data_IF_070164519442
#
_entry.id   IF_070164519442
#
_cell.length_a   1.000
_cell.length_b   1.000
_cell.length_c   1.000
_cell.angle_alpha   90.00
_cell.angle_beta   90.00
_cell.angle_gamma   90.00
#
_symmetry.space_group_name_H-M   'P 1'
#
loop_
_entity.id
_entity.type
_entity.pdbx_description
1 polymer ?
#
# COMPACT_ATOMS: atom_id res chain seq x y z
N UNK A 1 -26.67 -34.62 37.67
CA UNK A 1 -25.01 -33.88 37.40
C UNK A 1 -25.51 -33.92 36.04
N UNK A 2 -25.13 -32.71 35.35
CA UNK A 2 -25.09 -31.96 34.77
C UNK A 2 -24.63 -30.82 34.74
N UNK A 3 -23.41 -30.87 34.89
CA UNK A 3 -22.29 -29.73 34.29
C UNK A 3 -21.87 -29.76 33.08
N UNK A 4 -22.45 -28.82 32.11
CA UNK A 4 -21.91 -27.80 30.89
C UNK A 4 -21.52 -26.42 31.32
N UNK A 5 -20.69 -26.29 32.24
CA UNK A 5 -20.63 -25.22 32.23
C UNK A 5 -19.47 -24.40 31.02
N UNK A 6 -20.11 -24.03 30.88
CA UNK A 6 -19.86 -23.31 29.34
C UNK A 6 -18.58 -22.59 29.91
N UNK A 7 -17.26 -22.80 29.57
CA UNK A 7 -15.68 -21.92 29.04
C UNK A 7 -15.98 -20.79 28.73
N UNK A 8 -16.38 -19.59 29.10
CA UNK A 8 -16.56 -18.44 28.77
C UNK A 8 -14.72 -18.43 28.85
N UNK A 9 -14.19 -17.88 27.48
CA UNK A 9 -12.76 -17.58 27.11
C UNK A 9 -12.74 -15.84 27.43
N UNK A 10 -12.36 -15.80 28.84
CA UNK A 10 -12.51 -14.24 29.70
C UNK A 10 -11.34 -13.39 28.83
N UNK A 11 -10.79 -13.22 27.74
CA UNK A 11 -9.90 -12.63 26.93
C UNK A 11 -10.32 -12.38 25.98
N UNK A 12 -11.84 -11.93 25.45
CA UNK A 12 -11.76 -11.04 24.56
C UNK A 12 -11.95 -9.27 25.16
N UNK A 13 -11.05 -8.97 24.46
CA UNK A 13 -11.22 -7.15 24.59
C UNK A 13 -12.58 -6.61 24.38
N UNK A 14 -12.67 -5.69 25.46
CA UNK A 14 -14.19 -5.17 25.58
C UNK A 14 -14.18 -4.45 23.89
N UNK A 15 -14.66 -4.92 23.49
CA UNK A 15 -15.49 -3.80 22.15
C UNK A 15 -16.39 -2.75 22.64
N UNK A 16 -15.92 -1.56 21.50
CA UNK A 16 -16.90 -0.55 21.56
C UNK A 16 -18.52 -0.42 21.75
N UNK A 17 -19.00 0.24 21.79
CA UNK A 17 -20.69 0.66 21.60
C UNK A 17 -20.77 1.50 20.45
N UNK A 18 -21.12 0.92 19.43
CA UNK A 18 -21.25 1.37 17.97
C UNK A 18 -22.34 2.15 18.14
N UNK A 19 -23.46 2.17 18.73
CA UNK A 19 -24.46 2.88 18.74
C UNK A 19 -24.09 3.81 20.14
N UNK A 20 -23.41 3.83 21.16
CA UNK A 20 -22.69 5.20 21.76
C UNK A 20 -21.93 5.95 20.96
N UNK A 21 -21.08 5.13 19.96
CA UNK A 21 -20.39 5.89 18.93
C UNK A 21 -20.55 6.42 17.77
N UNK A 22 -21.92 6.14 17.40
CA UNK A 22 -22.77 6.67 16.26
C UNK A 22 -23.33 8.06 16.50
N UNK A 23 -23.88 7.91 17.70
CA UNK A 23 -24.34 9.41 18.46
C UNK A 23 -23.78 10.19 18.70
N UNK A 24 -21.92 10.06 19.25
CA UNK A 24 -21.23 10.40 20.20
C UNK A 24 -20.51 11.70 19.15
N UNK A 25 -20.29 10.85 17.81
CA UNK A 25 -19.28 11.15 16.34
C UNK A 25 -20.35 11.74 15.09
N UNK A 26 -21.73 11.23 15.50
CA UNK A 26 -22.69 11.43 13.86
C UNK A 26 -23.72 12.17 14.59
N UNK A 27 -24.27 12.27 16.10
CA UNK A 27 -25.46 13.22 16.52
C UNK A 27 -26.77 12.14 15.74
N UNK A 28 -26.56 10.79 15.15
CA UNK A 28 -27.35 10.06 15.19
C UNK A 28 -27.58 8.45 15.26
N UNK A 29 -28.69 7.90 15.58
CA UNK A 29 -29.12 6.92 15.48
C UNK A 29 -28.37 5.85 14.96
N UNK A 30 -27.48 4.67 14.66
CA UNK A 30 -27.28 3.79 14.06
C UNK A 30 -28.40 3.23 12.62
N UNK A 31 -29.08 3.20 13.40
CA UNK A 31 -30.39 2.53 12.42
C UNK A 31 -30.83 3.50 10.94
N UNK A 32 -30.91 4.94 11.60
CA UNK A 32 -30.48 5.76 10.55
C UNK A 32 -30.13 6.95 10.15
N UNK A 33 -28.62 5.88 10.40
CA UNK A 33 -27.17 7.01 9.76
C UNK A 33 -27.74 7.45 8.25
N UNK A 34 -27.36 8.51 8.36
CA UNK A 34 -27.39 9.46 6.42
C UNK A 34 -25.78 8.88 5.76
N UNK A 35 -26.02 8.10 4.83
CA UNK A 35 -24.51 7.74 3.97
C UNK A 35 -24.14 9.33 3.77
N UNK A 36 -24.77 10.55 3.31
CA UNK A 36 -23.88 11.77 3.50
C UNK A 36 -23.80 12.45 4.44
N UNK A 37 -23.60 11.77 5.78
CA UNK A 37 -23.55 12.73 7.03
C UNK A 37 -21.97 13.33 7.09
N UNK A 38 -20.97 12.54 6.56
CA UNK A 38 -19.48 13.00 6.28
C UNK A 38 -19.59 14.36 5.18
N UNK A 39 -20.22 13.97 3.92
CA UNK A 39 -20.44 14.92 3.24
C UNK A 39 -20.79 16.14 3.67
N UNK A 40 -22.06 16.16 4.12
CA UNK A 40 -23.39 16.91 4.04
C UNK A 40 -23.64 16.93 5.84
N UNK A 41 -22.73 17.43 7.00
CA UNK A 41 -23.05 17.38 8.08
C UNK A 41 -24.05 17.90 8.64
N UNK A 42 -24.90 17.31 9.27
CA UNK A 42 -26.60 17.94 9.70
C UNK A 42 -26.37 18.29 10.94
N UNK A 43 -25.84 17.21 11.91
CA UNK A 43 -26.10 17.39 13.53
C UNK A 43 -24.65 18.13 13.91
N UNK A 44 -24.85 18.82 14.91
CA UNK A 44 -23.81 19.33 15.72
C UNK A 44 -22.55 18.93 15.88
N UNK A 45 -22.90 17.14 16.07
CA UNK A 45 -21.74 16.50 16.95
C UNK A 45 -20.85 16.00 15.63
N UNK A 46 -21.55 15.85 14.27
CA UNK A 46 -20.79 15.65 12.93
C UNK A 46 -19.52 16.18 12.79
N UNK A 47 -20.46 17.94 12.79
CA UNK A 47 -19.50 19.05 12.95
C UNK A 47 -18.55 19.30 13.43
N UNK A 48 -18.88 19.13 14.55
CA UNK A 48 -17.64 18.78 15.69
C UNK A 48 -16.45 17.89 15.42
N UNK A 49 -17.48 16.59 15.03
CA UNK A 49 -16.34 15.70 14.81
C UNK A 49 -15.17 16.28 14.19
N UNK A 50 -16.21 16.46 12.72
CA UNK A 50 -14.98 16.99 11.41
C UNK A 50 -14.38 17.73 11.68
N UNK A 51 -14.41 19.14 12.71
CA UNK A 51 -13.81 20.15 13.24
C UNK A 51 -12.29 19.50 13.94
N UNK A 52 -12.65 18.82 14.74
CA UNK A 52 -11.71 18.10 16.06
C UNK A 52 -10.78 17.52 15.43
N UNK A 53 -11.24 16.72 13.89
CA UNK A 53 -9.60 15.74 13.01
C UNK A 53 -9.42 16.32 11.66
N UNK A 54 -10.14 18.38 11.42
CA UNK A 54 -9.51 18.65 10.17
C UNK A 54 -8.25 18.92 9.57
N UNK A 55 -7.06 18.97 10.76
CA UNK A 55 -5.69 19.37 10.45
C UNK A 55 -5.15 18.11 11.05
N UNK A 56 -5.83 17.14 11.41
CA UNK A 56 -4.65 15.45 11.23
C UNK A 56 -5.69 14.60 10.10
N UNK A 57 -4.53 14.64 8.99
CA UNK A 57 -4.94 13.18 8.10
C UNK A 57 -5.25 11.95 8.68
N UNK A 58 -4.56 11.51 9.75
CA UNK A 58 -4.77 10.03 10.26
C UNK A 58 -6.27 9.85 11.15
N UNK A 59 -6.09 11.10 12.18
CA UNK A 59 -7.65 11.42 12.62
C UNK A 59 -8.65 11.38 11.69
N UNK A 60 -8.52 11.92 10.53
CA UNK A 60 -9.25 12.14 9.68
C UNK A 60 -9.87 10.98 8.91
N UNK A 61 -8.73 10.12 8.68
CA UNK A 61 -9.07 8.58 8.09
C UNK A 61 -9.66 7.72 9.18
N UNK A 62 -9.18 7.88 10.30
CA UNK A 62 -10.03 6.96 11.36
C UNK A 62 -11.42 6.98 11.38
N UNK A 63 -12.09 8.52 11.43
CA UNK A 63 -13.37 9.02 11.50
C UNK A 63 -14.22 8.38 10.39
N UNK A 64 -13.35 8.78 8.67
CA UNK A 64 -13.79 7.84 7.80
C UNK A 64 -14.05 6.72 7.76
N UNK A 65 -13.23 5.65 8.19
CA UNK A 65 -13.41 4.19 8.10
C UNK A 65 -14.16 3.91 9.41
N UNK A 66 -14.29 4.48 10.47
CA UNK A 66 -15.54 4.47 11.63
C UNK A 66 -16.66 4.38 10.82
N UNK A 67 -17.18 5.50 10.25
CA UNK A 67 -17.94 5.61 9.77
C UNK A 67 -18.97 4.72 8.33
N UNK A 68 -17.83 4.13 7.77
CA UNK A 68 -18.10 3.13 6.55
C UNK A 68 -18.43 2.14 7.45
N UNK A 69 -18.17 1.62 8.81
CA UNK A 69 -18.52 0.82 9.21
C UNK A 69 -19.81 0.56 10.22
N UNK A 70 -20.33 1.49 10.51
CA UNK A 70 -21.23 1.93 10.93
C UNK A 70 -22.17 1.99 9.25
N UNK A 71 -21.82 2.71 8.63
CA UNK A 71 -23.07 2.25 7.75
C UNK A 71 -22.82 1.35 6.80
N UNK A 72 -22.24 0.62 7.03
CA UNK A 72 -21.93 -1.11 6.55
C UNK A 72 -22.94 -1.56 7.28
N UNK A 73 -22.83 -1.50 8.72
CA UNK A 73 -24.00 -2.18 9.61
C UNK A 73 -25.30 -1.40 9.44
N UNK A 74 -25.88 -0.68 9.40
CA UNK A 74 -27.09 0.15 8.64
C UNK A 74 -27.63 -0.41 7.61
N UNK A 75 -26.43 -0.72 6.54
CA UNK A 75 -27.30 -1.29 5.23
C UNK A 75 -27.14 -3.04 5.54
N UNK A 76 -26.96 -3.28 6.58
CA UNK A 76 -26.70 -5.03 6.62
C UNK A 76 -25.68 -5.39 6.11
N UNK A 77 -24.91 -5.10 5.93
CA UNK A 77 -23.05 -5.75 5.00
C UNK A 77 -22.75 -6.40 6.06
N UNK A 78 -22.03 -5.79 7.25
CA UNK A 78 -21.68 -6.27 8.10
C UNK A 78 -22.45 -6.51 9.63
N UNK A 79 -21.79 -7.24 10.80
CA UNK A 79 -22.52 -7.87 11.98
C UNK A 79 -22.04 -6.43 12.57
N UNK A 80 -22.69 -6.03 13.90
CA UNK A 80 -22.06 -4.86 14.63
C UNK A 80 -21.02 -4.97 15.68
N UNK A 81 -21.20 -6.61 15.74
CA UNK A 81 -19.82 -7.18 16.57
C UNK A 81 -18.23 -7.07 16.14
N UNK A 82 -18.38 -7.81 14.14
CA UNK A 82 -17.45 -7.59 13.36
C UNK A 82 -17.16 -5.73 13.19
N UNK A 83 -17.72 -5.34 12.86
CA UNK A 83 -17.98 -3.62 12.77
C UNK A 83 -17.29 -2.93 13.72
N UNK A 84 -17.54 -3.83 15.67
CA UNK A 84 -17.13 -2.97 16.51
C UNK A 84 -15.12 -3.56 16.33
N UNK A 85 -15.09 -4.69 16.13
CA UNK A 85 -13.70 -5.46 15.86
C UNK A 85 -12.92 -4.47 14.87
N UNK A 86 -13.33 -4.02 14.09
CA UNK A 86 -12.75 -3.18 12.78
C UNK A 86 -12.20 -2.09 13.43
N UNK A 87 -12.76 -1.15 13.86
CA UNK A 87 -13.03 -0.24 14.86
C UNK A 87 -12.16 -0.48 15.68
N UNK A 88 -11.80 -1.09 16.73
CA UNK A 88 -11.49 -1.53 17.33
C UNK A 88 -9.21 -1.63 16.80
N UNK A 89 -9.46 -2.51 15.81
CA UNK A 89 -8.47 -2.20 15.26
C UNK A 89 -7.54 -1.11 14.58
N UNK A 90 -8.62 -0.17 13.58
CA UNK A 90 -8.16 1.04 13.71
C UNK A 90 -7.42 1.59 14.68
N UNK A 91 -8.43 2.00 15.85
CA UNK A 91 -8.11 2.81 16.71
C UNK A 91 -6.54 2.61 17.47
N UNK A 92 -6.15 0.96 17.46
CA UNK A 92 -5.05 0.38 17.64
C UNK A 92 -4.05 0.75 16.78
N UNK A 93 -4.03 0.85 15.36
CA UNK A 93 -3.48 1.66 14.15
C UNK A 93 -3.03 2.84 14.45
N UNK A 94 -3.79 4.04 15.27
CA UNK A 94 -3.45 4.82 15.38
C UNK A 94 -2.02 5.30 16.16
N UNK A 95 -1.61 6.10 16.45
CA UNK A 95 -0.47 6.67 17.62
C UNK A 95 -0.73 7.12 18.67
N UNK A 96 -0.34 6.54 20.21
CA UNK A 96 -0.88 6.51 21.45
C UNK A 96 -1.32 8.15 21.55
N UNK A 97 -1.05 9.22 21.46
CA UNK A 97 -1.41 10.63 21.59
C UNK A 97 -2.74 10.73 20.69
N UNK A 98 -2.66 10.31 19.36
CA UNK A 98 -4.06 10.06 18.58
C UNK A 98 -4.96 9.41 19.20
N UNK A 99 -4.72 8.38 19.49
CA UNK A 99 -5.87 6.92 20.22
C UNK A 99 -6.75 7.64 21.30
N UNK A 100 -5.60 8.16 22.24
CA UNK A 100 -5.98 8.89 23.56
C UNK A 100 -6.96 10.47 23.33
N UNK A 101 -6.27 11.04 22.45
CA UNK A 101 -7.85 12.46 21.44
C UNK A 101 -8.58 11.17 21.35
N UNK A 102 -9.30 10.45 20.31
CA UNK A 102 -10.24 9.99 20.14
C UNK A 102 -11.12 9.58 21.18
N UNK A 103 -10.57 8.22 22.12
CA UNK A 103 -10.85 7.56 23.41
C UNK A 103 -11.28 8.60 24.62
N UNK A 104 -10.93 10.08 24.59
CA UNK A 104 -11.37 11.10 25.15
C UNK A 104 -12.69 11.34 24.82
N UNK A 105 -12.17 12.08 23.58
CA UNK A 105 -13.48 12.63 22.90
C UNK A 105 -14.58 11.59 22.42
N UNK A 106 -14.64 10.26 22.36
CA UNK A 106 -15.62 9.47 22.18
C UNK A 106 -15.48 8.49 23.69
N UNK A 107 -16.11 8.33 24.09
CA UNK A 107 -16.33 7.70 25.05
C UNK A 107 -16.74 6.05 24.94
N UNK A 108 -17.40 6.44 24.14
CA UNK A 108 -17.87 5.09 23.19
C UNK A 108 -16.76 3.83 22.57
N UNK A 109 -15.90 4.52 22.18
CA UNK A 109 -14.51 3.66 21.99
C UNK A 109 -13.69 3.00 22.85
N UNK A 110 -13.76 3.29 24.62
CA UNK A 110 -13.27 2.55 25.51
C UNK A 110 -13.60 1.62 25.48
N UNK A 111 -14.45 1.01 25.37
CA UNK A 111 -15.29 -0.71 25.72
C UNK A 111 -15.70 -0.31 27.10
N UNK A 112 -16.65 -1.24 27.62
CA UNK A 112 -16.70 -1.62 29.14
C UNK A 112 -15.40 -2.47 29.62
N UNK A 113 -14.30 -1.32 29.66
CA UNK A 113 -13.37 -1.95 30.77
C UNK A 113 -14.06 -2.26 31.98
N UNK A 114 -13.39 -3.68 32.56
CA UNK A 114 -13.25 -3.57 34.21
C UNK A 114 -12.27 -2.56 34.36
N UNK A 115 -12.46 -1.91 35.42
CA UNK A 115 -11.34 -1.27 36.02
C UNK A 115 -9.75 -1.78 36.26
N UNK A 116 -9.81 -2.90 36.34
CA UNK A 116 -8.46 -4.09 36.66
C UNK A 116 -7.72 -4.27 35.82
N UNK A 117 -8.20 -4.65 34.63
CA UNK A 117 -7.58 -5.40 33.79
C UNK A 117 -5.90 -4.58 33.30
N UNK A 118 -4.84 -4.42 33.83
CA UNK A 118 -3.40 -3.88 33.51
C UNK A 118 -3.64 -4.33 31.62
N UNK A 119 -3.23 -3.36 30.75
CA UNK A 119 -3.19 -3.05 29.89
C UNK A 119 -1.70 -3.77 29.11
N UNK A 120 -1.53 -5.02 29.31
CA UNK A 120 -1.02 -6.00 28.84
C UNK A 120 -1.37 -6.44 27.29
N UNK A 121 -0.90 -5.48 25.96
CA UNK A 121 -1.68 -5.85 24.61
C UNK A 121 -1.43 -7.17 24.61
N UNK A 122 -2.59 -8.19 24.08
CA UNK A 122 -2.52 -9.70 24.30
C UNK A 122 -1.26 -10.64 23.19
N UNK A 123 -0.53 -9.50 22.77
CA UNK A 123 0.62 -9.83 21.36
C UNK A 123 1.95 -9.03 21.54
N UNK A 124 2.30 -9.01 22.72
CA UNK A 124 3.66 -7.96 22.37
C UNK A 124 4.66 -9.28 21.87
N UNK A 125 4.18 -9.63 20.91
CA UNK A 125 5.88 -10.23 19.82
C UNK A 125 7.22 -8.94 20.08
N UNK A 126 8.09 -9.63 20.57
CA UNK A 126 9.44 -8.80 20.86
C UNK A 126 9.92 -8.44 19.57
N UNK A 127 9.87 -7.37 19.06
CA UNK A 127 10.35 -5.98 17.94
C UNK A 127 11.17 -7.04 17.21
N UNK A 128 12.02 -7.79 17.41
CA UNK A 128 12.98 -8.65 16.85
C UNK A 128 12.11 -9.67 15.89
N UNK A 129 11.06 -10.35 16.36
CA UNK A 129 10.65 -10.86 15.63
C UNK A 129 9.47 -10.44 15.01
N UNK A 130 8.70 -9.73 15.20
CA UNK A 130 8.09 -8.44 14.22
C UNK A 130 8.86 -8.34 12.82
N UNK A 131 10.40 -7.69 13.41
CA UNK A 131 11.13 -7.16 12.73
C UNK A 131 11.33 -8.49 11.38
N UNK A 132 11.62 -10.09 11.55
CA UNK A 132 12.22 -11.17 10.99
C UNK A 132 11.10 -11.32 10.34
N UNK A 133 9.87 -11.19 10.58
CA UNK A 133 8.61 -11.58 10.27
C UNK A 133 8.06 -10.69 9.01
N UNK A 134 8.45 -8.96 8.96
CA UNK A 134 8.52 -8.41 7.81
C UNK A 134 9.16 -8.61 7.35
N UNK A 135 10.85 -8.35 7.39
CA UNK A 135 11.93 -9.20 6.43
C UNK A 135 11.76 -10.35 5.90
N UNK A 136 10.92 -11.49 5.89
CA UNK A 136 10.31 -12.21 5.49
C UNK A 136 9.71 -11.99 4.26
N UNK A 137 8.42 -11.27 4.84
CA UNK A 137 6.91 -11.27 3.87
C UNK A 137 7.69 -9.73 2.73
N UNK A 138 8.56 -8.95 2.80
CA UNK A 138 9.17 -8.12 2.32
C UNK A 138 10.30 -8.89 1.17
N UNK A 139 11.26 -9.95 1.68
CA UNK A 139 11.99 -10.80 0.55
C UNK A 139 11.02 -11.76 -0.35
N UNK A 140 10.24 -12.14 0.46
CA UNK A 140 8.75 -12.82 -0.65
C UNK A 140 8.07 -11.81 -1.87
N UNK A 141 7.48 -10.92 -1.03
CA UNK A 141 7.18 -9.79 -2.12
C UNK A 141 8.34 -9.42 -2.97
N UNK A 142 9.09 -8.58 -2.81
CA UNK A 142 10.13 -7.97 -3.15
C UNK A 142 11.67 -8.50 -3.51
N UNK A 143 11.80 -8.92 -3.07
CA UNK A 143 13.33 -9.86 -2.94
C UNK A 143 14.29 -9.18 -1.76
N UNK A 144 13.90 -8.28 -1.28
CA UNK A 144 14.70 -7.40 -0.26
C UNK A 144 13.94 -7.05 1.07
N UNK A 145 15.23 -6.69 2.20
CA UNK A 145 14.47 -6.65 3.19
C UNK A 145 13.90 -5.60 3.21
N UNK A 146 13.28 -5.57 4.92
CA UNK A 146 12.42 -4.36 4.78
C UNK A 146 13.12 -2.85 4.52
N UNK A 147 14.70 -2.81 5.28
CA UNK A 147 15.40 -1.44 4.85
C UNK A 147 15.70 -1.16 3.67
N UNK A 148 15.68 -1.94 3.15
CA UNK A 148 16.28 -1.83 1.55
C UNK A 148 15.51 -2.13 0.58
N UNK A 149 13.55 -2.18 0.65
CA UNK A 149 13.00 -2.07 0.28
C UNK A 149 12.60 0.36 -0.26
N UNK A 150 12.98 0.24 -1.40
CA UNK A 150 12.11 1.98 -1.62
C UNK A 150 11.03 1.68 -2.52
N UNK A 151 11.10 2.85 -2.62
CA UNK A 151 9.35 3.13 -3.74
C UNK A 151 9.48 3.10 -5.01
N UNK A 152 11.02 2.39 -5.42
CA UNK A 152 11.28 2.41 -6.87
C UNK A 152 11.54 1.31 -7.27
N UNK A 153 11.49 0.04 -5.91
CA UNK A 153 11.39 -1.85 -6.03
C UNK A 153 10.19 -1.40 -7.12
N UNK A 154 9.24 -1.62 -7.23
CA UNK A 154 8.09 -2.33 -8.15
C UNK A 154 8.61 -1.70 -9.43
N UNK A 155 9.55 -0.68 -10.39
CA UNK A 155 9.86 -0.61 -11.28
C UNK A 155 11.03 -1.32 -11.77
N UNK A 156 11.93 -1.25 -10.91
CA UNK A 156 13.31 -2.43 -10.97
C UNK A 156 12.50 -3.52 -12.06
N UNK A 157 12.16 -3.85 -13.30
CA UNK A 157 11.42 -4.74 -14.34
C UNK A 157 13.00 -5.59 -13.51
N UNK A 158 14.45 -5.46 -13.52
CA UNK A 158 15.48 -5.91 -13.57
C UNK A 158 15.45 -6.95 -12.09
N UNK A 159 14.23 -7.05 -11.51
CA UNK A 159 13.91 -7.96 -10.27
C UNK A 159 13.50 -8.80 -10.27
N UNK A 160 13.79 -10.23 -10.23
CA UNK A 160 13.02 -11.27 -10.95
C UNK A 160 11.98 -11.72 -9.69
N UNK A 161 12.25 -10.97 -8.57
CA UNK A 161 10.77 -11.76 -7.33
C UNK A 161 9.78 -10.58 -8.03
N UNK A 162 10.41 -9.11 -7.82
CA UNK A 162 8.93 -8.16 -8.47
C UNK A 162 8.15 -9.09 -9.60
N UNK A 163 8.85 -9.05 -10.68
CA UNK A 163 8.03 -9.54 -11.92
C UNK A 163 7.85 -10.76 -11.49
N UNK A 164 7.82 -11.88 -11.14
CA UNK A 164 7.50 -12.93 -10.60
C UNK A 164 6.26 -12.61 -9.92
N UNK A 165 5.91 -11.60 -8.78
CA UNK A 165 4.74 -11.46 -7.97
C UNK A 165 4.13 -10.80 -8.87
N UNK A 166 4.44 -9.78 -9.51
CA UNK A 166 3.34 -8.88 -10.24
C UNK A 166 2.55 -9.54 -11.26
N UNK A 167 3.39 -10.98 -12.09
CA UNK A 167 2.96 -11.79 -12.84
C UNK A 167 2.13 -12.62 -12.31
N UNK A 168 1.94 -13.39 -10.97
CA UNK A 168 1.00 -14.25 -10.27
C UNK A 168 0.07 -13.00 -9.51
N UNK A 169 -0.06 -11.82 -9.17
CA UNK A 169 -1.10 -10.80 -9.18
C UNK A 169 -1.76 -10.69 -10.43
N UNK A 170 -0.80 -10.69 -11.49
CA UNK A 170 -1.94 -10.38 -12.54
C UNK A 170 -2.37 -8.71 -12.45
N UNK A 171 -3.73 -8.85 -12.72
CA UNK A 171 -4.62 -7.83 -13.27
C UNK A 171 -5.58 -7.32 -12.18
N UNK A 172 -5.38 -8.13 -10.51
CA UNK A 172 -6.09 -8.03 -9.42
C UNK A 172 -5.77 -6.83 -8.86
N UNK A 173 -6.94 -6.05 -9.04
CA UNK A 173 -6.86 -4.45 -8.54
C UNK A 173 -6.07 -4.69 -6.90
N UNK A 174 -6.76 -5.17 -6.09
CA UNK A 174 -6.93 -5.87 -4.52
C UNK A 174 -5.69 -6.22 -4.23
N UNK A 175 -4.76 -6.97 -4.45
CA UNK A 175 -3.78 -7.40 -4.33
C UNK A 175 -2.61 -6.27 -5.10
N UNK A 176 -2.79 -6.04 -6.30
CA UNK A 176 -2.01 -5.05 -6.54
C UNK A 176 -1.78 -3.89 -5.40
N UNK A 177 -3.21 -3.15 -4.98
CA UNK A 177 -3.70 -2.17 -4.30
C UNK A 177 -2.55 -2.59 -2.63
N UNK A 178 -2.23 -4.03 -2.05
CA UNK A 178 -2.08 -3.95 -1.27
C UNK A 178 -0.46 -4.04 -1.51
N UNK A 179 -0.07 -4.78 -2.56
CA UNK A 179 1.30 -4.50 -2.61
C UNK A 179 1.92 -3.35 -2.74
N UNK A 180 1.04 -2.09 -3.00
CA UNK A 180 1.52 -0.51 -3.42
C UNK A 180 1.40 0.05 -2.21
N UNK A 181 0.85 -0.33 -1.08
CA UNK A 181 0.48 0.21 -0.05
C UNK A 181 1.55 -0.33 1.44
N UNK A 182 1.70 -1.60 0.76
CA UNK A 182 2.98 -1.89 1.48
C UNK A 182 4.54 -1.56 1.14
N UNK A 183 4.89 -1.46 0.49
CA UNK A 183 5.91 -0.91 0.05
C UNK A 183 5.64 1.02 0.34
N UNK A 184 4.75 1.82 0.02
CA UNK A 184 4.56 3.13 0.67
C UNK A 184 4.55 2.79 1.89
N UNK A 185 4.53 2.30 2.74
CA UNK A 185 4.55 1.72 4.07
C UNK A 185 6.01 1.48 4.75
N UNK A 186 6.58 0.59 3.74
CA UNK A 186 7.99 0.28 4.30
C UNK A 186 9.02 1.22 4.12
N UNK A 187 8.68 2.29 2.73
CA UNK A 187 9.44 3.02 2.83
C UNK A 187 8.95 4.65 3.88
N UNK A 188 7.97 4.86 4.19
CA UNK A 188 7.58 5.24 5.11
C UNK A 188 8.33 5.24 6.79
N UNK A 189 8.59 3.81 6.66
CA UNK A 189 9.08 3.13 7.95
C UNK A 189 10.93 3.35 8.09
N UNK A 190 11.77 3.16 6.43
CA UNK A 190 12.37 3.33 6.61
C UNK A 190 13.24 5.24 6.35
N UNK A 191 12.28 5.40 6.24
CA UNK A 191 12.31 7.35 6.51
C UNK A 191 12.07 7.65 8.03
N UNK A 192 11.74 6.75 8.87
CA UNK A 192 10.90 6.97 10.58
C UNK A 192 9.94 7.59 10.48
N UNK A 193 8.70 7.51 9.86
CA UNK A 193 7.85 7.97 9.69
C UNK A 193 6.79 6.79 10.69
N UNK A 194 7.15 5.36 10.46
CA UNK A 194 5.74 4.46 11.06
C UNK A 194 7.17 3.73 12.08
N UNK A 195 6.45 3.41 13.30
CA UNK A 195 7.67 2.18 14.39
C UNK A 195 6.96 0.77 12.90
N UNK A 196 7.48 -0.23 13.44
CA UNK A 196 7.65 -1.36 13.80
C UNK A 196 5.91 -2.41 13.84
N UNK A 197 5.06 -1.72 14.82
CA UNK A 197 3.64 -2.13 14.87
C UNK A 197 3.32 -1.10 14.17
N UNK A 198 3.08 -0.19 13.49
CA UNK A 198 2.36 0.43 12.67
C UNK A 198 2.82 -0.32 11.17
N UNK A 199 3.73 -0.89 11.11
CA UNK A 199 3.97 -2.08 9.44
C UNK A 199 3.07 -3.36 9.70
N UNK A 200 3.05 -3.51 10.86
CA UNK A 200 2.24 -5.34 10.76
C UNK A 200 0.68 -4.86 10.83
N UNK A 201 0.61 -3.80 11.62
CA UNK A 201 -0.78 -3.63 11.73
C UNK A 201 -1.17 -2.98 10.44
N UNK A 202 -0.80 -1.76 9.99
CA UNK A 202 -0.86 -2.05 8.49
C UNK A 202 -1.15 -2.58 7.55
N UNK A 203 0.00 -4.12 7.45
CA UNK A 203 -0.28 -4.96 6.80
C UNK A 203 -1.16 -5.80 6.80
N UNK A 204 -1.65 -5.91 8.27
CA UNK A 204 -3.55 -6.91 8.88
C UNK A 204 -4.44 -5.40 8.03
N UNK A 205 -4.00 -4.56 8.38
CA UNK A 205 -5.12 -3.36 7.62
C UNK A 205 -5.68 -3.72 5.85
N UNK A 206 -4.49 -3.07 5.48
CA UNK A 206 -4.54 -3.52 4.21
C UNK A 206 -5.06 -4.96 3.51
N UNK A 207 -4.34 -5.92 4.27
CA UNK A 207 -4.83 -7.53 3.79
C UNK A 207 -6.45 -7.50 3.63
N UNK A 208 -7.10 -6.63 4.71
CA UNK A 208 -8.95 -7.05 4.56
C UNK A 208 -9.54 -6.03 3.78
N UNK A 209 -8.47 -4.68 3.68
CA UNK A 209 -9.26 -3.77 2.22
C UNK A 209 -8.80 -4.46 1.30
N UNK A 210 -8.04 -5.31 0.58
CA UNK A 210 -7.53 -5.24 -0.36
C UNK A 210 -8.64 -6.45 -1.62
N UNK A 211 -10.00 -6.60 -0.80
CA UNK A 211 -10.69 -7.65 -1.49
C UNK A 211 -10.12 -8.67 -1.35
N UNK A 212 -9.29 -9.32 -2.03
CA UNK A 212 -8.45 -10.06 -2.28
C UNK A 212 -7.32 -11.09 -1.47
N UNK A 213 -7.47 -11.02 -0.33
CA UNK A 213 -6.88 -11.80 0.74
C UNK A 213 -7.09 -13.11 0.54
N UNK A 214 -7.49 -13.88 0.04
CA UNK A 214 -7.27 -15.45 -0.32
C UNK A 214 -6.24 -15.39 -0.95
N UNK A 215 -6.65 -14.29 -2.41
CA UNK A 215 -5.07 -14.79 -3.39
C UNK A 215 -3.89 -14.10 -2.24
N UNK A 216 -3.84 -13.17 -1.72
CA UNK A 216 -2.79 -13.18 -1.33
C UNK A 216 -2.19 -13.41 -0.04
N UNK A 217 -3.10 -14.58 0.31
CA UNK A 217 -2.64 -15.41 1.66
C UNK A 217 -1.88 -16.98 0.83
N UNK A 218 -2.60 -16.64 -0.66
CA UNK A 218 -2.17 -18.23 -1.46
C UNK A 218 -0.16 -17.73 -1.56
N UNK A 219 -0.74 -16.81 -2.25
CA UNK A 219 0.87 -16.12 -2.81
C UNK A 219 1.83 -15.81 -1.74
N UNK A 220 1.40 -15.53 -0.52
CA UNK A 220 2.24 -15.06 0.71
C UNK A 220 1.97 -15.72 1.98
N UNK A 221 1.96 -16.96 2.15
CA UNK A 221 1.43 -17.68 3.37
C UNK A 221 1.58 -16.98 5.12
N UNK A 222 2.88 -16.52 4.38
CA UNK A 222 3.53 -15.48 5.35
C UNK A 222 2.37 -14.63 6.11
N UNK A 223 1.84 -13.87 5.69
CA UNK A 223 0.65 -13.26 6.07
C UNK A 223 -0.60 -13.97 6.78
N UNK A 224 -0.20 -14.97 6.60
CA UNK A 224 -1.16 -16.32 8.11
C UNK A 224 -0.29 -15.97 9.21
N UNK A 225 1.31 -15.72 9.49
CA UNK A 225 1.46 -15.48 10.42
C UNK A 225 1.52 -13.61 11.15
N UNK A 226 1.14 -12.61 10.20
CA UNK A 226 1.04 -11.59 10.54
C UNK A 226 -0.27 -11.34 10.66
N UNK A 227 -1.40 -11.81 10.25
CA UNK A 227 -2.47 -12.03 11.12
C UNK A 227 -3.06 -12.70 11.97
N UNK A 228 -2.07 -14.29 12.59
CA UNK A 228 -2.49 -14.53 13.47
C UNK A 228 -0.75 -14.94 14.21
N UNK A 229 0.07 -14.20 14.70
CA UNK A 229 1.02 -14.62 15.14
C UNK A 229 1.51 -15.89 16.08
N UNK A 230 0.09 -16.10 16.69
CA UNK A 230 0.20 -17.82 17.28
C UNK A 230 -0.05 -18.57 16.32
N UNK A 231 -0.27 -18.79 15.04
CA UNK A 231 -0.14 -20.00 14.26
C UNK A 231 1.11 -20.19 13.67
N UNK A 232 1.61 -21.22 13.96
CA UNK A 232 3.05 -22.02 13.57
C UNK A 232 2.45 -22.17 11.81
N UNK A 233 2.99 -21.82 11.18
CA UNK A 233 3.35 -21.93 9.62
C UNK A 233 3.17 -23.36 9.31
N UNK A 234 2.19 -23.51 8.38
CA UNK A 234 2.41 -25.11 7.50
C UNK A 234 3.48 -24.64 6.76
N UNK A 235 4.40 -25.63 6.96
CA UNK A 235 5.95 -25.31 6.16
C UNK A 235 5.14 -25.77 4.72
N UNK A 236 5.55 -25.08 3.91
CA UNK A 236 5.22 -25.17 2.12
C UNK A 236 6.05 -26.70 2.06
N UNK A 237 4.83 -27.85 1.90
CA UNK A 237 5.13 -28.87 0.94
C UNK A 237 5.59 -28.39 -0.29
N UNK A 238 6.90 -28.24 -0.39
CA UNK A 238 7.54 -28.56 -1.73
C UNK A 238 7.67 -29.67 -2.27
N UNK A 239 6.49 -29.48 -3.03
CA UNK A 239 6.50 -30.94 -3.69
C UNK A 239 7.77 -31.06 -4.81
N UNK A 240 8.43 -31.80 -4.38
CA UNK A 240 9.90 -31.29 -5.48
C UNK A 240 9.37 -31.74 -7.14
N UNK A 241 10.31 -31.24 -7.79
CA UNK A 241 9.61 -31.25 -8.88
C UNK A 241 10.09 -32.41 -9.72
N UNK A 242 8.88 -33.13 -10.13
CA UNK A 242 8.73 -34.59 -10.81
C UNK A 242 10.50 -34.59 -10.89
N UNK A 243 11.23 -35.46 -10.73
CA UNK A 243 12.42 -35.97 -11.47
C UNK A 243 12.05 -36.64 -12.49
N UNK A 244 12.08 -36.34 -13.77
CA UNK A 244 11.99 -36.93 -14.93
C UNK A 244 13.27 -38.16 -15.22
N UNK A 245 12.71 -39.90 -14.90
CA UNK A 245 13.31 -40.56 -15.03
C UNK A 245 14.70 -40.74 -16.48
N UNK A 246 15.34 -40.36 -16.02
CA UNK A 246 16.62 -40.43 -16.98
C UNK A 246 17.43 -41.85 -16.33
N UNK A 247 17.26 -42.88 -17.00
CA UNK A 247 18.28 -43.94 -16.92
C UNK A 247 19.84 -43.50 -17.13
N UNK A 248 20.52 -44.12 -16.19
CA UNK A 248 22.20 -44.68 -16.32
C UNK A 248 22.89 -44.75 -15.25
N UNK A 249 23.37 -45.74 -15.07
CA UNK A 249 24.79 -45.94 -14.58
C UNK A 249 25.24 -45.51 -13.41
N UNK A 250 25.45 -46.90 -12.39
CA UNK A 250 25.92 -47.17 -10.93
C UNK A 250 27.81 -46.41 -11.34
N UNK A 251 28.05 -44.81 -10.33
CA UNK A 251 29.45 -45.06 -10.22
C UNK A 251 29.66 -45.22 -8.48
N UNK A 252 30.03 -46.01 -8.07
CA UNK A 252 30.89 -45.92 -6.32
C UNK A 252 31.84 -45.64 -6.51
N UNK A 253 31.29 -44.14 -5.13
CA UNK A 253 32.66 -43.90 -4.32
C UNK A 253 32.49 -43.73 -2.79
N UNK A 254 33.63 -44.11 -2.44
CA UNK A 254 33.82 -44.29 -1.17
C UNK A 254 34.32 -43.26 -0.32
N UNK A 255 33.17 -43.10 1.04
CA UNK A 255 33.56 -42.24 2.53
C UNK A 255 35.47 -41.92 2.16
N UNK A 256 35.63 -41.13 3.14
CA UNK A 256 35.84 -41.00 4.74
C UNK A 256 34.68 -39.73 5.62
N UNK A 257 34.41 -40.41 6.71
CA UNK A 257 33.92 -39.23 7.92
C UNK A 257 35.07 -38.64 8.03
N UNK A 258 34.74 -37.72 9.22
CA UNK A 258 35.70 -36.51 9.43
C UNK A 258 34.40 -35.99 11.18
N UNK A 259 35.23 -37.01 12.07
CA UNK A 259 34.79 -36.52 13.36
C UNK A 259 35.99 -35.89 13.91
N UNK A 260 35.47 -34.82 14.58
CA UNK A 260 36.55 -33.77 15.17
C UNK A 260 35.70 -33.10 16.33
N UNK A 261 35.21 -33.79 17.30
CA UNK A 261 35.68 -33.17 18.52
C UNK A 261 36.21 -31.90 18.87
N UNK A 262 35.50 -30.79 19.11
CA UNK A 262 36.30 -29.42 19.35
C UNK A 262 35.76 -29.27 21.22
N UNK A 263 36.98 -28.96 21.98
CA UNK A 263 36.54 -29.15 23.53
C UNK A 263 36.44 -27.45 23.61
N UNK A 264 35.33 -26.97 24.73
CA UNK A 264 35.12 -26.28 25.62
C UNK A 264 36.27 -25.72 26.33
N UNK A 265 36.51 -24.44 26.09
CA UNK A 265 37.55 -23.35 27.50
C UNK A 265 36.97 -22.34 28.18
N UNK A 266 36.62 -22.25 29.51
CA UNK A 266 36.34 -21.02 30.33
C UNK A 266 37.37 -20.21 29.97
N UNK A 267 36.95 -19.27 30.12
CA UNK A 267 37.90 -17.84 29.98
C UNK A 267 37.50 -16.54 31.03
N UNK A 268 37.90 -16.69 32.00
CA UNK A 268 37.34 -15.57 33.08
C UNK A 268 37.57 -14.14 33.21
N UNK A 269 37.05 -13.03 33.36
CA UNK A 269 38.22 -12.28 33.95
C UNK A 269 38.24 -10.84 33.26
N UNK A 270 37.79 -10.01 33.51
CA UNK A 270 37.76 -8.70 33.51
C UNK A 270 36.78 -7.26 33.82
N UNK A 271 36.88 -7.27 35.36
CA UNK A 271 36.34 -6.32 36.03
C UNK A 271 36.82 -4.94 35.29
N UNK A 272 36.49 -3.84 35.54
CA UNK A 272 36.97 -2.95 35.31
C UNK A 272 35.95 -1.39 35.74
N UNK A 273 36.17 -0.46 36.99
CA UNK A 273 35.44 0.06 37.96
C UNK A 273 35.63 1.14 37.39
N UNK A 274 34.50 2.05 37.73
CA UNK A 274 33.79 3.45 38.16
C UNK A 274 35.53 4.29 38.27
N UNK A 275 35.28 5.83 37.61
CA UNK A 275 35.60 6.96 38.26
C UNK A 275 34.85 7.89 38.07
N UNK A 276 34.06 8.57 39.21
CA UNK A 276 33.38 9.86 39.46
C UNK A 276 34.37 10.86 38.80
N UNK A 277 33.64 11.93 38.33
CA UNK A 277 34.25 13.31 39.40
C UNK A 277 33.28 14.17 38.92
N UNK A 278 32.60 14.26 39.94
CA UNK A 278 31.86 15.78 40.33
C UNK A 278 33.17 16.76 40.17
N UNK A 279 32.47 17.78 39.46
CA UNK A 279 32.45 19.52 39.57
C UNK A 279 31.65 20.23 40.10
N UNK A 280 31.48 20.49 41.04
CA UNK A 280 30.43 21.84 41.60
C UNK A 280 31.19 22.88 41.32
N UNK A 281 30.40 24.35 40.50
CA UNK A 281 30.60 25.76 40.73
C UNK A 281 29.61 26.33 40.42
N UNK A 282 29.06 27.00 41.37
CA UNK A 282 28.12 28.03 41.79
C UNK A 282 28.04 29.27 40.87
N UNK A 283 27.22 29.96 40.45
CA UNK A 283 26.61 31.37 40.53
C UNK A 283 27.15 32.29 39.30
N UNK A 284 26.08 32.40 38.16
CA UNK A 284 25.82 33.61 38.04
C UNK A 284 24.86 33.88 37.01
N UNK A 285 23.64 34.88 37.28
CA UNK A 285 22.08 34.61 36.44
C UNK A 285 23.04 36.05 35.44
N UNK A 286 22.88 36.32 34.15
CA UNK A 286 23.33 37.25 33.48
C UNK A 286 21.45 37.95 32.80
N UNK A 287 20.70 38.72 33.71
CA UNK A 287 19.56 39.06 33.10
C UNK A 287 20.04 39.33 31.22
N UNK A 288 19.13 38.32 30.67
CA UNK A 288 19.23 39.15 29.05
C UNK A 288 17.92 39.55 28.43
N UNK A 289 18.10 41.19 28.11
CA UNK A 289 16.91 41.53 27.88
C UNK A 289 16.79 41.47 26.79
N UNK A 290 15.46 39.93 26.72
CA UNK A 290 15.38 40.46 25.17
C UNK A 290 14.40 40.49 24.30
N UNK A 291 14.77 41.52 23.51
CA UNK A 291 13.68 42.45 22.27
C UNK A 291 12.77 41.43 21.83
N UNK A 292 11.90 40.96 21.43
CA UNK A 292 11.18 39.97 20.73
C UNK A 292 11.45 40.70 19.04
N UNK A 293 12.16 40.03 18.08
CA UNK A 293 11.31 40.48 16.91
C UNK A 293 10.29 40.18 16.46
N UNK A 294 9.02 40.46 15.92
CA UNK A 294 7.92 40.54 15.69
C UNK A 294 8.30 39.29 14.10
N UNK A 295 8.09 37.64 14.50
CA UNK A 295 7.67 36.70 13.47
C UNK A 295 6.71 37.00 12.59
N UNK A 296 6.62 37.67 11.86
CA UNK A 296 5.74 38.20 10.41
C UNK A 296 5.63 36.79 9.83
N UNK A 297 4.99 35.82 9.88
CA UNK A 297 5.97 34.44 9.05
C UNK A 297 4.90 34.55 8.19
N UNK A 298 5.60 35.13 6.80
CA UNK A 298 6.04 35.36 5.20
C UNK A 298 6.32 33.95 5.15
N UNK A 299 5.08 33.03 4.70
CA UNK A 299 5.78 31.87 4.19
C UNK A 299 6.66 32.23 2.74
N UNK A 300 7.85 31.79 2.96
CA UNK A 300 8.80 32.01 1.89
C UNK A 300 8.20 30.61 0.78
N UNK A 301 7.49 31.17 0.04
CA UNK A 301 7.02 30.83 -0.98
C UNK A 301 8.37 30.54 -2.08
N UNK A 302 9.10 29.48 -2.04
CA UNK A 302 10.16 28.94 -2.69
C UNK A 302 9.57 29.03 -4.19
N UNK A 303 10.69 29.98 -4.86
CA UNK A 303 10.10 31.21 -6.25
C UNK A 303 10.99 29.56 -6.90
N UNK A 304 11.14 28.52 -6.49
CA UNK A 304 12.05 27.53 -7.57
C UNK A 304 11.00 26.46 -8.23
N UNK A 305 10.02 26.19 -7.83
CA UNK A 305 8.90 26.01 -8.80
C UNK A 305 8.36 26.14 -10.00
N UNK A 306 8.58 27.41 -10.41
CA UNK A 306 8.23 27.49 -11.63
C UNK A 306 9.10 27.39 -13.22
N UNK A 307 10.69 27.36 -12.72
CA UNK A 307 11.69 26.79 -14.00
C UNK A 307 12.45 25.50 -13.92
N UNK A 308 11.56 24.27 -13.56
CA UNK A 308 12.40 23.08 -13.82
C UNK A 308 11.33 22.46 -15.06
N UNK A 309 11.81 21.89 -16.02
CA UNK A 309 10.94 20.78 -16.84
C UNK A 309 10.14 20.33 -16.27
N UNK A 310 10.45 19.27 -15.40
CA UNK A 310 9.50 18.29 -14.69
C UNK A 310 8.35 19.57 -13.74
N UNK A 311 8.44 20.48 -13.55
CA UNK A 311 7.06 21.32 -12.89
C UNK A 311 6.53 22.06 -13.71
N UNK A 312 7.28 22.32 -14.93
CA UNK A 312 6.28 22.82 -16.31
C UNK A 312 5.08 21.37 -16.72
N UNK A 313 5.99 20.60 -16.38
CA UNK A 313 4.47 19.11 -16.94
C UNK A 313 3.78 18.94 -16.15
N UNK A 314 4.24 19.27 -14.59
CA UNK A 314 3.33 18.65 -13.47
C UNK A 314 2.12 19.83 -13.59
N UNK A 315 2.66 21.02 -13.54
CA UNK A 315 1.36 21.87 -13.77
C UNK A 315 0.52 21.64 -14.80
N UNK A 316 1.22 21.48 -15.84
CA UNK A 316 0.49 21.65 -16.92
C UNK A 316 -0.85 20.29 -17.16
N UNK A 317 -0.48 19.40 -16.71
CA UNK A 317 -1.33 18.03 -16.49
C UNK A 317 -2.39 18.75 -14.99
N UNK A 318 -2.03 19.08 -14.22
CA UNK A 318 -2.71 19.98 -13.17
C UNK A 318 -3.93 20.73 -13.63
N UNK A 319 -3.09 21.62 -14.44
CA UNK A 319 -4.33 22.01 -14.95
C UNK A 319 -5.05 21.70 -16.29
N UNK A 320 -4.75 20.48 -16.96
CA UNK A 320 -5.47 20.22 -17.45
C UNK A 320 -6.83 18.97 -17.19
N UNK A 321 -6.35 18.23 -15.89
CA UNK A 321 -7.28 17.41 -15.21
C UNK A 321 -8.03 18.21 -13.94
N UNK A 322 -7.59 19.13 -13.96
CA UNK A 322 -8.14 19.96 -12.26
C UNK A 322 -8.45 21.43 -12.69
N UNK A 323 -7.77 22.02 -13.48
CA UNK A 323 -8.27 23.71 -13.87
C UNK A 323 -7.02 24.49 -12.47
N UNK A 324 -6.18 23.44 -12.29
CA UNK A 324 -5.64 24.32 -10.46
C UNK A 324 -4.13 24.12 -11.11
N UNK A 325 -3.51 25.02 -9.98
CA UNK A 325 -1.99 24.56 -10.39
C UNK A 325 -1.85 23.30 -9.61
N UNK A 326 -0.44 23.05 -9.91
CA UNK A 326 -0.13 22.02 -9.26
C UNK A 326 -0.48 22.08 -7.03
N UNK A 327 0.62 23.59 -6.82
CA UNK A 327 0.39 23.96 -5.49
C UNK A 327 -1.21 23.72 -4.72
N UNK A 328 -2.11 24.07 -5.36
CA UNK A 328 -3.68 24.30 -5.23
C UNK A 328 -3.97 22.51 -5.17
N UNK A 329 -3.87 21.47 -5.95
CA UNK A 329 -3.88 20.45 -5.87
C UNK A 329 -3.70 19.72 -4.49
N UNK A 330 -4.90 19.05 -4.11
CA UNK A 330 -5.09 18.33 -2.81
C UNK A 330 -6.10 17.22 -2.78
N UNK A 331 -6.06 16.17 -1.73
CA UNK A 331 -7.24 14.91 -1.36
C UNK A 331 -8.42 15.62 -2.14
N UNK A 332 -8.95 17.05 -1.73
CA UNK A 332 -9.88 17.17 -1.73
C UNK A 332 -10.62 17.65 -3.12
N UNK A 333 -9.47 17.79 -3.87
CA UNK A 333 -9.92 18.18 -5.29
C UNK A 333 -10.85 17.41 -6.21
N UNK A 334 -10.58 16.21 -5.66
CA UNK A 334 -11.85 15.11 -6.03
C UNK A 334 -13.02 14.87 -5.55
N UNK A 335 -12.74 14.99 -4.34
CA UNK A 335 -14.35 14.92 -3.19
C UNK A 335 -14.96 16.15 -3.56
N UNK A 336 -14.60 17.26 -3.59
CA UNK A 336 -15.10 18.56 -3.84
C UNK A 336 -14.52 19.58 -4.92
N UNK A 337 -14.75 19.62 -6.12
CA UNK A 337 -14.00 20.07 -7.59
C UNK A 337 -14.64 21.84 -7.04
N UNK A 338 -13.52 22.70 -7.11
CA UNK A 338 -14.25 24.04 -6.91
C UNK A 338 -14.20 24.64 -8.33
N UNK A 339 -13.86 23.91 -9.42
CA UNK A 339 -14.15 24.57 -11.13
C UNK A 339 -14.57 23.49 -11.66
N UNK A 340 -15.12 24.10 -12.76
CA UNK A 340 -15.50 23.17 -13.87
C UNK A 340 -14.51 22.18 -14.67
N UNK A 341 -13.33 22.46 -14.39
CA UNK A 341 -12.60 21.31 -15.41
C UNK A 341 -12.25 20.15 -14.31
N UNK A 342 -12.59 20.16 -12.81
CA UNK A 342 -12.11 19.17 -11.38
C UNK A 342 -13.54 18.57 -11.58
N UNK A 343 -14.23 19.40 -11.98
CA UNK A 343 -15.73 18.29 -11.96
C UNK A 343 -15.77 17.75 -12.90
N UNK A 344 -15.86 18.16 -14.21
CA UNK A 344 -15.74 16.89 -15.47
C UNK A 344 -14.51 16.04 -15.34
N UNK A 345 -13.76 16.03 -14.48
CA UNK A 345 -12.62 15.25 -14.36
C UNK A 345 -13.57 13.85 -13.11
N UNK A 346 -13.86 14.69 -12.36
CA UNK A 346 -14.47 13.99 -10.71
C UNK A 346 -15.94 13.04 -11.76
N UNK A 347 -16.92 13.81 -12.84
CA UNK A 347 -17.92 13.07 -12.95
C UNK A 347 -16.99 12.05 -14.25
N UNK A 348 -16.33 12.28 -15.09
CA UNK A 348 -15.35 10.58 -15.56
C UNK A 348 -14.87 9.80 -14.48
N UNK A 349 -14.52 10.11 -13.99
CA UNK A 349 -14.16 8.91 -12.80
C UNK A 349 -15.70 8.46 -12.08
N UNK A 350 -16.45 8.64 -12.05
CA UNK A 350 -17.38 8.37 -11.84
C UNK A 350 -17.97 7.17 -12.35
N UNK A 351 -18.07 7.41 -13.86
CA UNK A 351 -18.13 6.56 -15.04
C UNK A 351 -17.13 4.95 -15.09
N UNK A 352 -15.98 5.74 -14.87
CA UNK A 352 -14.63 4.89 -15.31
C UNK A 352 -13.97 4.18 -14.22
N UNK A 353 -13.66 3.03 -13.67
CA UNK A 353 -12.89 3.07 -12.18
C UNK A 353 -11.27 3.45 -12.26
N UNK A 354 -10.72 3.18 -14.19
CA UNK A 354 -9.43 2.91 -13.99
C UNK A 354 -9.21 4.45 -14.25
N UNK A 355 -10.35 5.39 -14.55
CA UNK A 355 -10.37 6.84 -14.81
C UNK A 355 -10.08 7.31 -13.39
N UNK A 356 -11.12 6.54 -12.15
CA UNK A 356 -11.19 6.89 -10.68
C UNK A 356 -9.80 6.50 -10.26
N UNK A 357 -9.21 5.54 -10.41
CA UNK A 357 -7.87 5.06 -9.73
C UNK A 357 -7.09 6.27 -9.93
N UNK A 358 -6.53 6.31 -11.41
CA UNK A 358 -5.75 7.33 -12.14
C UNK A 358 -5.65 8.86 -11.51
N UNK A 359 -7.11 9.55 -11.04
CA UNK A 359 -7.03 10.60 -10.66
C UNK A 359 -6.50 10.74 -9.36
N UNK A 360 -7.15 9.68 -8.60
CA UNK A 360 -6.94 9.64 -7.35
C UNK A 360 -5.15 9.63 -7.18
N UNK A 361 -4.84 8.77 -7.88
CA UNK A 361 -3.11 8.73 -8.01
C UNK A 361 -2.59 9.98 -8.12
N UNK A 362 -3.04 10.55 -9.40
CA UNK A 362 -2.38 11.90 -9.74
C UNK A 362 -2.56 12.99 -8.71
N UNK A 363 -3.77 12.89 -8.27
CA UNK A 363 -3.82 13.81 -6.54
C UNK A 363 -3.14 13.35 -5.86
N UNK A 364 -2.68 12.25 -5.02
CA UNK A 364 -2.13 11.83 -3.90
C UNK A 364 -0.63 11.88 -4.61
N UNK A 365 -0.03 12.12 -5.77
CA UNK A 365 1.49 12.42 -6.12
C UNK A 365 1.64 13.65 -5.76
N UNK A 366 0.58 14.56 -6.47
CA UNK A 366 0.71 16.46 -6.28
C UNK A 366 0.66 16.34 -5.01
N UNK A 367 -0.34 16.45 -4.00
CA UNK A 367 -0.41 16.46 -2.74
C UNK A 367 1.06 16.62 -1.73
N UNK A 368 1.48 14.99 -2.56
CA UNK A 368 2.64 14.91 -1.44
C UNK A 368 3.64 15.84 -2.42
N UNK A 369 4.45 16.06 -3.16
CA UNK A 369 4.98 16.76 -4.21
C UNK A 369 4.79 18.32 -3.35
N UNK A 370 3.87 18.76 -3.39
CA UNK A 370 3.35 19.89 -2.57
C UNK A 370 3.61 20.18 -0.68
N UNK A 371 3.87 18.90 -0.58
CA UNK A 371 4.02 18.40 0.94
C UNK A 371 5.60 18.39 1.26
N UNK A 372 6.51 18.41 0.20
CA UNK A 372 7.98 18.31 -0.01
C UNK A 372 8.32 16.90 0.33
N UNK A 373 7.26 15.80 0.50
CA UNK A 373 7.47 14.46 0.47
C UNK A 373 7.54 13.43 -0.82
N UNK A 374 7.55 14.74 -1.95
CA UNK A 374 8.25 13.54 -3.61
C UNK A 374 9.13 15.10 -4.16
N UNK A 375 9.61 14.84 -4.79
CA UNK A 375 10.34 15.60 -5.86
C UNK A 375 9.33 15.37 -6.69
N UNK A 376 9.38 16.60 -7.96
CA UNK A 376 8.45 17.02 -9.03
C UNK A 376 8.60 15.74 -9.66
N UNK A 377 9.88 15.05 -9.78
CA UNK A 377 10.43 14.56 -10.91
C UNK A 377 9.85 12.74 -10.15
N UNK A 378 10.08 12.44 -9.12
CA UNK A 378 9.39 11.38 -8.19
C UNK A 378 7.76 11.19 -8.61
N UNK A 379 6.96 12.57 -8.65
CA UNK A 379 5.75 12.36 -8.64
C UNK A 379 5.31 12.14 -10.53
N UNK A 380 6.13 12.64 -11.30
CA UNK A 380 5.70 12.56 -12.52
C UNK A 380 6.14 11.01 -12.99
N UNK A 381 6.97 10.20 -12.72
CA UNK A 381 7.55 8.62 -12.49
C UNK A 381 6.15 8.08 -11.79
N UNK A 382 5.80 8.42 -10.35
CA UNK A 382 4.58 7.81 -10.20
C UNK A 382 3.33 8.03 -11.01
N UNK A 383 2.85 8.71 -11.80
CA UNK A 383 2.38 8.95 -12.70
C UNK A 383 2.16 8.31 -14.07
N UNK A 384 3.77 8.25 -14.55
CA UNK A 384 3.78 7.59 -15.51
C UNK A 384 3.45 5.65 -15.11
N UNK A 385 3.62 5.41 -14.11
CA UNK A 385 3.49 4.30 -13.58
C UNK A 385 2.43 3.72 -13.97
N UNK A 386 1.33 4.61 -13.05
CA UNK A 386 -0.49 4.30 -12.93
C UNK A 386 -0.58 4.30 -14.08
N UNK A 387 -0.25 5.15 -15.42
CA UNK A 387 -0.68 5.21 -16.31
C UNK A 387 -0.72 3.72 -17.11
N UNK A 388 0.50 3.60 -17.30
CA UNK A 388 1.04 2.15 -17.53
C UNK A 388 0.11 1.09 -17.42
N UNK A 389 -0.42 0.96 -15.98
CA UNK A 389 -0.71 -0.09 -15.72
C UNK A 389 -2.35 0.21 -15.37
N UNK A 390 -2.82 1.62 -16.31
CA UNK A 390 -4.27 1.74 -15.69
C UNK A 390 -5.09 0.99 -17.19
N UNK A 391 -6.43 -0.01 -16.88
CA UNK A 391 -7.07 -0.28 -17.90
C UNK A 391 -7.79 0.52 -18.81
N UNK A 392 -7.37 2.03 -18.75
CA UNK A 392 -8.27 3.36 -19.38
C UNK A 392 -7.33 4.27 -19.85
N UNK A 393 -6.27 3.17 -20.02
CA UNK A 393 -5.20 4.33 -20.51
C UNK A 393 -5.51 5.01 -21.55
N UNK A 394 -5.88 4.61 -22.75
CA UNK A 394 -6.34 4.93 -23.80
C UNK A 394 -7.03 5.94 -24.05
N UNK A 395 -8.19 6.08 -23.42
CA UNK A 395 -8.96 7.10 -23.23
C UNK A 395 -8.58 8.26 -21.77
N UNK A 396 -7.20 7.88 -20.91
CA UNK A 396 -7.07 8.96 -20.17
C UNK A 396 -5.57 9.92 -21.14
N UNK A 397 -5.02 8.91 -22.18
CA UNK A 397 -4.78 9.76 -23.14
C UNK A 397 -5.09 10.64 -24.09
N UNK A 398 -6.48 10.15 -24.52
CA UNK A 398 -7.49 10.95 -25.33
C UNK A 398 -7.71 12.24 -24.53
N UNK A 399 -8.12 11.86 -23.15
CA UNK A 399 -8.83 13.36 -22.30
C UNK A 399 -7.88 13.99 -21.98
N UNK A 400 -6.80 13.40 -21.73
CA UNK A 400 -5.38 14.32 -21.13
C UNK A 400 -4.27 14.08 -21.94
N UNK A 401 -4.11 14.87 -22.81
CA UNK A 401 -2.92 15.06 -23.66
C UNK A 401 -1.62 15.06 -23.23
N UNK A 402 -1.41 16.20 -22.23
CA UNK A 402 -0.05 16.16 -21.52
C UNK A 402 0.67 14.92 -21.30
N UNK A 403 -0.63 13.79 -20.83
CA UNK A 403 0.12 12.51 -20.46
C UNK A 403 0.94 11.63 -21.37
N UNK A 404 0.67 11.96 -22.71
CA UNK A 404 1.83 11.69 -23.77
C UNK A 404 2.73 12.38 -23.90
N UNK A 405 3.18 13.45 -23.19
CA UNK A 405 4.69 14.15 -22.68
C UNK A 405 5.28 13.02 -21.65
N UNK A 406 4.36 12.75 -20.39
CA UNK A 406 4.73 12.17 -19.41
C UNK A 406 5.56 10.57 -20.05
N UNK A 407 4.48 10.10 -20.90
CA UNK A 407 4.77 8.61 -21.19
C UNK A 407 5.25 8.34 -22.96
N UNK A 408 5.72 9.37 -23.51
CA UNK A 408 6.15 9.04 -24.74
C UNK A 408 6.22 7.97 -25.91
N UNK A 409 5.38 7.38 -26.44
CA UNK A 409 5.44 6.72 -27.30
C UNK A 409 6.84 6.17 -27.46
N UNK A 410 7.23 4.81 -27.45
CA UNK A 410 8.76 4.24 -28.10
C UNK A 410 8.34 5.16 -29.14
N UNK A 411 9.24 6.10 -30.10
CA UNK A 411 9.48 6.06 -31.09
C UNK A 411 10.08 4.68 -31.62
N UNK A 412 9.38 3.92 -32.65
CA UNK A 412 9.57 2.36 -33.45
C UNK A 412 11.26 2.85 -34.31
N UNK A 413 12.04 2.44 -33.02
CA UNK A 413 13.78 3.00 -34.04
C UNK A 413 13.63 2.07 -35.22
N UNK A 414 12.66 1.82 -35.90
CA UNK A 414 12.71 1.51 -37.39
C UNK A 414 12.21 2.52 -38.67
N UNK A 415 12.55 4.09 -37.98
CA UNK A 415 12.04 5.26 -39.00
C UNK A 415 13.12 5.96 -38.99
N UNK A 416 14.64 5.82 -38.54
CA UNK A 416 16.02 6.13 -38.17
C UNK A 416 16.42 5.87 -39.42
N UNK A 417 16.41 5.09 -40.44
CA UNK A 417 17.33 4.48 -41.64
C UNK A 417 16.55 4.60 -42.80
N UNK A 418 16.09 5.98 -43.11
CA UNK A 418 15.40 6.16 -44.39
C UNK A 418 15.95 7.85 -45.10
N UNK A 419 17.27 7.83 -44.78
CA UNK A 419 18.35 8.99 -45.68
C UNK A 419 19.56 8.27 -45.87
N UNK A 420 19.59 7.82 -47.57
CA UNK A 420 20.48 8.01 -49.02
C UNK A 420 20.93 6.55 -48.75
N UNK A 421 20.58 5.34 -49.74
CA UNK A 421 21.26 4.73 -49.95
C UNK A 421 20.58 4.59 -51.56
N UNK A 422 21.70 4.53 -52.83
CA UNK A 422 21.10 4.24 -54.24
C UNK A 422 20.72 3.00 -54.13
N UNK A 423 19.69 2.32 -55.28
CA UNK A 423 18.83 1.20 -55.61
C UNK A 423 20.16 0.49 -56.10
N UNK A 424 20.74 -0.67 -55.62
CA UNK A 424 21.28 -1.85 -55.84
C UNK A 424 20.47 -3.10 -56.10
N UNK A 425 20.46 -3.95 -57.22
CA UNK A 425 19.60 -5.41 -57.73
C UNK A 425 19.98 -6.42 -56.03
N UNK A 426 18.94 -7.48 -56.35
CA UNK A 426 18.25 -8.11 -55.20
C UNK A 426 19.39 -9.39 -55.40
N UNK A 427 19.81 -10.38 -54.52
CA UNK A 427 20.01 -11.48 -54.11
C UNK A 427 19.03 -12.16 -52.81
N UNK A 428 18.61 -13.08 -53.15
CA UNK A 428 18.64 -14.48 -52.13
C UNK A 428 17.79 -14.43 -50.48
N UNK A 429 17.15 -15.33 -49.99
CA UNK A 429 16.19 -15.54 -48.71
C UNK A 429 17.17 -16.18 -47.80
N UNK A 430 16.59 -16.34 -46.61
CA UNK A 430 16.51 -17.02 -45.26
C UNK A 430 17.43 -17.37 -44.68
N UNK A 431 17.18 -16.78 -43.18
CA UNK A 431 17.58 -17.26 -41.89
C UNK A 431 16.91 -16.75 -40.64
N UNK A 432 15.71 -17.12 -40.46
CA UNK A 432 14.80 -16.40 -40.02
C UNK A 432 13.35 -17.95 -39.27
N UNK A 433 14.07 -18.99 -39.70
CA UNK A 433 13.61 -20.40 -39.56
C UNK A 433 13.60 -20.80 -37.73
N UNK A 434 14.47 -20.31 -36.71
CA UNK A 434 15.16 -21.31 -35.93
C UNK A 434 14.77 -20.29 -34.66
N UNK A 435 14.43 -19.03 -34.48
CA UNK A 435 13.63 -18.10 -33.34
C UNK A 435 12.56 -18.98 -32.60
N UNK A 436 11.36 -19.47 -34.06
CA UNK A 436 9.59 -19.78 -33.62
C UNK A 436 10.00 -20.79 -32.76
N UNK A 437 10.92 -21.82 -32.82
CA UNK A 437 10.95 -23.47 -32.19
C UNK A 437 11.48 -23.04 -30.58
N UNK A 438 11.93 -21.85 -30.25
CA UNK A 438 12.48 -21.60 -28.65
C UNK A 438 10.73 -20.97 -28.00
N UNK A 439 10.20 -20.29 -29.00
CA UNK A 439 9.00 -19.61 -28.02
C UNK A 439 7.53 -21.06 -28.19
N UNK A 440 7.68 -21.87 -28.66
CA UNK A 440 6.78 -23.00 -28.65
C UNK A 440 6.94 -23.89 -27.52
N UNK A 441 8.37 -24.12 -27.13
CA UNK A 441 8.17 -25.08 -26.08
C UNK A 441 8.48 -24.25 -24.95
N UNK A 442 8.46 -23.13 -24.70
CA UNK A 442 8.03 -22.17 -23.17
C UNK A 442 6.53 -21.99 -23.16
N UNK A 443 5.87 -22.10 -24.16
CA UNK A 443 4.26 -22.04 -23.87
C UNK A 443 4.09 -23.26 -23.42
N UNK A 444 4.32 -24.61 -24.32
CA UNK A 444 3.88 -25.27 -23.57
C UNK A 444 4.29 -26.00 -22.02
N UNK A 445 5.54 -25.98 -21.74
CA UNK A 445 5.89 -25.74 -20.49
C UNK A 445 5.05 -25.13 -19.13
N UNK A 446 4.60 -23.73 -19.72
CA UNK A 446 4.09 -23.27 -18.63
C UNK A 446 2.38 -23.22 -18.83
N UNK A 447 1.98 -23.37 -19.65
CA UNK A 447 0.04 -23.54 -19.84
C UNK A 447 -0.16 -24.94 -20.26
N UNK A 448 0.65 -25.84 -20.58
CA UNK A 448 -0.01 -27.32 -20.78
C UNK A 448 -0.42 -27.27 -22.03
N UNK A 449 -0.68 -26.13 -22.97
CA UNK A 449 -0.83 -26.49 -24.52
C UNK A 449 0.11 -26.06 -25.77
N UNK A 450 -0.24 -26.26 -26.63
CA UNK A 450 0.38 -25.63 -27.90
C UNK A 450 -0.52 -24.46 -28.68
N UNK A 451 0.26 -23.74 -28.77
CA UNK A 451 -0.05 -22.30 -29.78
C UNK A 451 -0.98 -22.49 -30.84
N UNK A 452 -0.40 -23.52 -31.07
CA UNK A 452 -1.62 -23.75 -32.16
C UNK A 452 -2.83 -23.88 -33.19
N UNK A 453 -2.99 -24.77 -31.40
CA UNK A 453 -4.87 -25.24 -31.63
C UNK A 453 -6.08 -24.56 -30.85
N UNK A 454 -5.49 -22.71 -31.09
CA UNK A 454 -6.71 -21.58 -30.66
C UNK A 454 -6.72 -21.53 -32.44
N UNK A 455 -8.32 -22.54 -32.91
CA UNK A 455 -8.82 -22.67 -33.92
C UNK A 455 -10.26 -21.51 -34.01
N UNK A 456 -10.17 -20.21 -35.22
CA UNK A 456 -11.14 -19.32 -35.61
C UNK A 456 -12.21 -19.41 -35.14
N UNK A 457 -13.03 -20.21 -34.63
CA UNK A 457 -14.36 -20.38 -34.60
C UNK A 457 -14.90 -20.26 -33.14
N UNK A 458 -14.92 -19.03 -32.31
CA UNK A 458 -15.49 -18.85 -31.05
C UNK A 458 -16.16 -17.24 -31.25
N UNK A 459 -15.68 -16.49 -32.51
CA UNK A 459 -15.92 -15.21 -32.66
C UNK A 459 -16.82 -14.76 -33.70
N UNK A 460 -17.88 -15.48 -33.64
CA UNK A 460 -19.05 -15.72 -34.40
C UNK A 460 -20.63 -16.35 -33.84
N UNK A 461 -20.91 -15.47 -32.61
CA UNK A 461 -22.55 -15.91 -32.45
C UNK A 461 -22.70 -14.81 -31.46
N UNK A 462 -23.02 -13.74 -30.99
CA UNK A 462 -24.06 -12.85 -30.62
C UNK A 462 -24.66 -11.43 -30.76
N UNK A 463 -24.71 -11.67 -32.59
CA UNK A 463 -25.70 -10.16 -32.81
C UNK A 463 -26.89 -10.92 -34.24
N UNK A 464 -27.92 -10.98 -33.83
CA UNK A 464 -29.14 -11.16 -34.18
C UNK A 464 -30.26 -11.96 -33.61
N UNK A 465 -30.85 -11.06 -32.61
CA UNK A 465 -32.40 -11.48 -32.78
C UNK A 465 -33.47 -10.07 -32.91
N UNK A 466 -33.95 -10.43 -33.76
CA UNK A 466 -35.07 -9.69 -34.40
C UNK A 466 -36.33 -8.95 -33.92
N UNK A 467 -36.60 -8.14 -34.60
CA UNK A 467 -37.76 -6.95 -34.51
C UNK A 467 -38.97 -7.85 -34.56
N UNK A 468 -39.57 -8.05 -33.61
CA UNK A 468 -41.22 -8.09 -33.56
C UNK A 468 -41.80 -7.87 -32.56
#
# INVERSE_FOLDING_TARGET
MDTNGALHTKDEPPLPDIHGLSREMFGQVLKILDPNTLVKPRTGEALLTLKDVKDDVDLEMFVELVFAELDGVNAGEHSEKDAAKAIVNWLYSLPDDKRNIMENSYPSLKGKRSPDGENKSPHHFGNEARKKLLDRLSEEMFGKKIKDVTLEVLNDESNPVVARTLAAVGYNDGALYFMNEMIIMIDDYNHGHYTLENLVDGAKLFLRMSDSEKLLLKLFPILEEIKNPTKKPKTKETEAPYASQGEDKETKTTQPNNDQKRKETFGEGGESKETESENVNQGQEPKIKTTLPNNDKKTLKSKETEYSPGGNLLNRLSKEMFGEKVEDVNYRTMKRPKNPTAESTAEEAKKDEGIRIFAHEVVGAMDRANKGKLTLNQALDGIRRILKISSSREMLLEMFPTLKEIDPPKEDESHLEKRIIKPMQPNKPDEKADEWKELDLLSEEMFGEKIQDVNDETMVSATTQEWY
#
